data_IF_920314947792
#
_entry.id   IF_920314947792
#
_cell.length_a   1.000
_cell.length_b   1.000
_cell.length_c   1.000
_cell.angle_alpha   90.00
_cell.angle_beta   90.00
_cell.angle_gamma   90.00
#
_symmetry.space_group_name_H-M   'P 1'
#
loop_
_entity.id
_entity.type
_entity.pdbx_description
1 polymer ?
#
# COMPACT_ATOMS: atom_id res chain seq x y z
N UNK A 1 8.22 28.45 1.77
CA UNK A 1 6.74 26.80 1.21
C UNK A 1 5.81 26.82 2.33
N UNK A 2 4.66 27.21 1.22
CA UNK A 2 3.54 27.63 2.17
C UNK A 2 2.87 25.97 2.63
N UNK A 3 2.28 25.77 3.88
CA UNK A 3 1.87 24.28 4.31
C UNK A 3 0.37 24.84 3.90
N UNK A 4 -0.14 22.97 3.68
CA UNK A 4 -1.75 22.95 3.78
C UNK A 4 -2.14 23.35 4.65
N UNK A 5 -3.30 24.01 5.19
CA UNK A 5 -4.14 24.60 6.33
C UNK A 5 -5.16 23.28 6.05
N UNK A 6 -4.98 22.30 6.20
CA UNK A 6 -5.95 21.37 5.96
C UNK A 6 -5.65 20.19 6.54
N UNK A 7 -6.74 19.87 7.84
CA UNK A 7 -6.40 19.07 9.25
C UNK A 7 -7.13 17.60 8.72
N UNK A 8 -6.88 16.76 9.51
CA UNK A 8 -7.69 15.62 9.79
C UNK A 8 -7.28 14.65 11.27
N UNK A 9 -8.42 14.25 11.63
CA UNK A 9 -8.43 13.54 13.02
C UNK A 9 -7.75 11.91 12.95
N UNK A 10 -6.56 11.74 13.63
CA UNK A 10 -6.41 10.35 13.51
C UNK A 10 -6.15 9.87 14.96
N UNK A 11 -7.33 9.30 15.45
CA UNK A 11 -7.63 8.81 17.13
C UNK A 11 -7.70 9.92 17.93
N UNK A 12 -7.11 10.58 18.42
CA UNK A 12 -6.31 11.30 19.43
C UNK A 12 -5.72 12.73 19.29
N UNK A 13 -4.94 12.52 17.81
CA UNK A 13 -4.32 13.49 17.04
C UNK A 13 -4.79 14.24 16.20
N UNK A 14 -4.58 15.58 15.84
CA UNK A 14 -5.15 16.00 14.95
C UNK A 14 -3.89 16.36 14.15
N UNK A 15 -3.73 15.98 12.94
CA UNK A 15 -2.56 15.72 11.57
C UNK A 15 -2.72 16.72 10.17
N UNK A 16 -1.76 17.19 9.57
CA UNK A 16 -1.95 18.33 8.66
C UNK A 16 -1.50 17.27 7.73
N UNK A 17 -2.42 17.86 6.59
CA UNK A 17 -2.08 17.07 5.50
C UNK A 17 -1.22 17.77 4.61
N UNK A 18 -0.64 16.75 3.89
CA UNK A 18 0.30 16.86 2.44
C UNK A 18 -0.39 17.16 1.40
N UNK A 19 0.96 17.49 -0.03
CA UNK A 19 -0.02 17.49 -1.38
C UNK A 19 1.05 16.39 -1.83
N UNK A 20 -0.21 15.39 -2.76
CA UNK A 20 0.47 14.53 -3.94
C UNK A 20 1.55 15.05 -4.71
N UNK A 21 3.05 14.14 -5.12
CA UNK A 21 3.48 14.30 -5.76
C UNK A 21 2.95 14.88 -7.76
N UNK A 22 1.51 13.94 -7.51
CA UNK A 22 0.84 14.30 -8.56
C UNK A 22 0.01 15.71 -8.67
N UNK A 23 0.15 16.27 -7.65
CA UNK A 23 -0.83 17.84 -7.42
C UNK A 23 0.48 18.64 -7.43
N UNK A 24 1.79 18.21 -7.07
CA UNK A 24 2.99 18.94 -7.43
C UNK A 24 3.59 18.98 -8.92
N UNK A 25 3.63 17.99 -9.49
CA UNK A 25 4.14 17.70 -10.71
C UNK A 25 2.59 18.71 -11.65
N UNK A 26 1.38 18.96 -11.19
CA UNK A 26 0.45 19.63 -12.11
C UNK A 26 1.07 21.03 -12.04
N UNK A 27 1.21 21.36 -10.58
CA UNK A 27 1.41 23.17 -10.56
C UNK A 27 2.98 23.50 -10.84
N UNK A 28 3.78 22.32 -11.31
CA UNK A 28 5.14 22.98 -12.13
C UNK A 28 4.61 23.28 -13.19
N UNK A 29 4.24 22.20 -13.75
CA UNK A 29 3.67 21.89 -15.13
C UNK A 29 2.63 23.43 -15.30
N UNK A 30 1.88 23.87 -14.91
CA UNK A 30 1.43 25.31 -15.19
C UNK A 30 2.34 25.98 -15.10
N UNK A 31 3.13 26.04 -13.60
CA UNK A 31 3.78 27.36 -13.94
C UNK A 31 5.27 27.32 -15.32
N UNK A 32 5.55 26.12 -15.54
CA UNK A 32 6.01 25.77 -16.48
C UNK A 32 5.61 26.36 -18.08
N UNK A 33 4.55 26.07 -18.05
CA UNK A 33 3.59 26.33 -19.51
C UNK A 33 3.27 28.21 -19.39
N UNK A 34 2.98 28.68 -18.16
CA UNK A 34 3.34 30.04 -18.33
C UNK A 34 4.39 30.54 -18.32
N UNK A 35 5.47 30.10 -18.18
CA UNK A 35 7.27 30.56 -18.57
C UNK A 35 7.11 30.71 -20.21
N UNK A 36 6.67 28.84 -20.31
CA UNK A 36 6.68 29.09 -21.98
C UNK A 36 6.30 29.90 -22.78
N UNK A 37 4.86 30.06 -22.53
CA UNK A 37 3.94 30.95 -23.47
C UNK A 37 4.09 32.58 -22.91
N UNK A 38 3.60 32.66 -21.72
CA UNK A 38 3.81 34.29 -21.53
C UNK A 38 5.26 34.92 -21.22
N UNK A 39 6.05 33.72 -21.07
CA UNK A 39 7.48 34.43 -20.42
C UNK A 39 7.95 34.59 -19.20
N UNK A 40 6.67 34.46 -18.23
CA UNK A 40 6.85 34.66 -16.56
C UNK A 40 6.45 33.63 -15.91
N UNK A 41 6.90 32.52 -15.16
CA UNK A 41 6.29 31.81 -13.82
C UNK A 41 5.39 33.18 -13.02
N UNK A 42 4.43 32.35 -12.58
CA UNK A 42 4.20 32.84 -11.29
C UNK A 42 4.68 31.87 -10.18
N UNK A 43 4.80 33.15 -9.02
CA UNK A 43 5.84 33.08 -8.03
C UNK A 43 4.38 31.49 -7.20
N UNK A 44 3.20 31.74 -7.28
CA UNK A 44 2.42 30.60 -6.49
C UNK A 44 1.41 30.18 -7.31
N UNK A 45 0.83 28.70 -7.45
CA UNK A 45 -0.02 28.34 -8.45
C UNK A 45 -1.15 28.04 -7.02
N UNK A 46 -2.34 27.67 -7.96
CA UNK A 46 -3.90 26.94 -7.17
C UNK A 46 -4.04 26.20 -8.51
N UNK A 47 -3.72 25.18 -7.68
CA UNK A 47 -4.79 23.92 -8.11
C UNK A 47 -5.91 23.02 -7.58
N UNK A 48 -6.82 23.19 -8.10
CA UNK A 48 -8.25 22.40 -8.01
C UNK A 48 -7.88 21.07 -7.63
N UNK A 49 -7.72 20.56 -6.39
CA UNK A 49 -7.27 18.63 -6.22
C UNK A 49 -8.64 18.13 -6.37
N UNK A 50 -8.55 16.67 -6.86
CA UNK A 50 -9.47 16.15 -6.91
C UNK A 50 -10.28 15.70 -6.06
N UNK A 51 -9.74 15.98 -4.82
CA UNK A 51 -10.59 16.13 -3.64
C UNK A 51 -11.47 17.10 -3.12
N UNK A 52 -11.56 18.22 -4.43
CA UNK A 52 -12.42 19.78 -4.28
C UNK A 52 -11.63 20.56 -3.41
N UNK A 53 -10.63 20.16 -2.93
CA UNK A 53 -9.40 21.25 -2.38
C UNK A 53 -8.35 22.00 -2.93
N UNK A 54 -8.41 23.34 -2.78
CA UNK A 54 -7.87 24.58 -3.13
C UNK A 54 -6.65 24.08 -2.89
N UNK A 55 -5.39 23.59 -3.66
CA UNK A 55 -4.02 23.23 -3.68
C UNK A 55 -3.12 25.12 -3.53
N UNK A 56 -2.46 25.22 -2.33
CA UNK A 56 -2.00 27.13 -3.19
C UNK A 56 -0.58 26.71 -2.78
N UNK A 57 0.35 26.38 -3.82
CA UNK A 57 1.40 25.92 -4.22
C UNK A 57 2.85 26.94 -4.40
N UNK A 58 3.99 27.09 -3.69
CA UNK A 58 4.86 28.02 -4.05
C UNK A 58 5.33 27.25 -5.16
N UNK A 59 6.38 28.24 -6.51
CA UNK A 59 7.15 27.88 -6.97
C UNK A 59 8.97 27.78 -6.67
N UNK A 60 9.45 27.17 -6.69
CA UNK A 60 11.07 27.25 -5.80
C UNK A 60 11.88 27.54 -7.20
N UNK A 61 12.42 26.79 -8.35
CA UNK A 61 12.70 26.42 -9.07
C UNK A 61 12.13 27.01 -10.78
N UNK A 62 13.44 27.84 -11.27
CA UNK A 62 13.15 27.85 -12.62
C UNK A 62 13.82 27.82 -13.83
N UNK A 63 13.60 27.41 -14.84
CA UNK A 63 14.88 27.40 -16.06
C UNK A 63 14.18 27.70 -17.19
N UNK A 64 14.91 27.92 -18.16
CA UNK A 64 14.04 28.15 -19.28
C UNK A 64 15.44 28.22 -20.82
N UNK A 65 14.96 27.92 -21.84
CA UNK A 65 15.65 28.13 -23.31
C UNK A 65 15.05 28.35 -24.20
N UNK A 66 15.41 28.93 -25.35
CA UNK A 66 14.11 29.28 -26.34
C UNK A 66 13.46 28.32 -26.57
N UNK A 67 13.53 27.11 -26.68
CA UNK A 67 11.75 26.20 -27.09
C UNK A 67 11.43 25.59 -25.88
N UNK A 68 11.65 26.01 -24.37
CA UNK A 68 11.27 24.73 -23.07
C UNK A 68 11.64 26.15 -22.55
N UNK A 69 10.54 25.57 -21.15
CA UNK A 69 10.40 26.32 -19.64
C UNK A 69 10.49 24.75 -18.70
N UNK A 70 11.47 25.35 -17.55
CA UNK A 70 10.99 24.46 -16.60
C UNK A 70 10.74 24.95 -15.15
N UNK A 71 9.94 24.54 -14.30
CA UNK A 71 9.84 25.05 -12.79
C UNK A 71 9.55 24.21 -11.98
N UNK A 72 9.74 24.15 -10.51
CA UNK A 72 9.98 23.26 -9.85
C UNK A 72 9.04 23.44 -8.41
N UNK A 73 8.52 22.17 -7.93
CA UNK A 73 7.96 22.52 -6.20
C UNK A 73 8.44 21.45 -5.56
N UNK A 74 8.49 21.86 -4.54
CA UNK A 74 8.98 21.16 -3.32
C UNK A 74 7.60 20.64 -2.65
N UNK A 75 7.86 19.42 -2.47
CA UNK A 75 7.05 18.57 -1.80
C UNK A 75 6.63 18.63 -0.27
N UNK A 76 5.28 18.88 -0.24
CA UNK A 76 4.87 19.34 1.51
C UNK A 76 3.73 18.20 1.37
N UNK A 77 4.84 17.15 2.61
CA UNK A 77 4.22 15.72 3.09
C UNK A 77 2.72 15.75 3.96
N UNK A 78 3.29 17.06 4.71
CA UNK A 78 1.91 17.31 5.79
C UNK A 78 3.10 16.57 6.91
N UNK A 79 2.06 15.78 8.13
CA UNK A 79 2.55 14.95 8.74
C UNK A 79 2.71 13.51 8.52
N UNK A 80 2.55 12.99 7.32
CA UNK A 80 2.55 11.64 7.02
C UNK A 80 4.73 11.26 7.14
N UNK A 81 5.01 10.52 7.79
CA UNK A 81 5.75 10.04 7.26
C UNK A 81 6.56 9.48 6.43
N UNK A 82 6.02 10.27 5.30
CA UNK A 82 6.56 9.74 3.83
C UNK A 82 7.88 10.11 3.23
N UNK A 83 8.49 9.22 3.40
CA UNK A 83 9.90 9.46 2.59
C UNK A 83 10.33 10.70 1.40
N UNK A 84 9.08 10.50 0.62
CA UNK A 84 9.17 11.70 -0.62
C UNK A 84 8.81 13.56 0.16
N UNK A 85 8.55 13.36 1.31
CA UNK A 85 8.67 14.89 1.87
C UNK A 85 10.04 15.54 1.50
N UNK A 86 9.44 16.93 1.51
CA UNK A 86 10.87 18.11 0.90
C UNK A 86 11.21 17.62 -0.70
N UNK A 87 10.97 16.54 -1.26
CA UNK A 87 11.42 16.48 -2.53
C UNK A 87 11.13 17.60 -3.15
N UNK A 88 12.16 17.22 -3.99
CA UNK A 88 11.63 18.84 -5.89
C UNK A 88 10.87 17.65 -6.75
N UNK A 89 9.90 18.21 -7.24
CA UNK A 89 8.95 17.32 -7.99
C UNK A 89 9.42 19.10 -9.74
N UNK A 90 9.77 18.53 -10.24
CA UNK A 90 10.44 19.45 -11.44
C UNK A 90 9.32 18.64 -12.68
N UNK A 91 8.94 20.40 -13.70
CA UNK A 91 8.04 19.81 -14.65
C UNK A 91 8.69 20.41 -15.77
N UNK A 92 9.42 20.20 -16.90
CA UNK A 92 9.77 20.99 -17.92
C UNK A 92 8.90 20.64 -19.07
N UNK A 93 8.20 22.11 -19.81
CA UNK A 93 7.51 21.96 -20.76
C UNK A 93 8.60 22.49 -21.90
N UNK A 94 8.30 21.95 -23.47
CA UNK A 94 8.30 22.50 -24.59
C UNK A 94 7.64 22.25 -25.67
N UNK A 95 7.76 22.79 -27.03
CA UNK A 95 6.75 23.05 -28.03
C UNK A 95 7.07 21.38 -28.79
N UNK A 96 5.97 20.87 -29.17
CA UNK A 96 6.23 19.62 -30.37
C UNK A 96 5.37 19.69 -31.63
N UNK A 97 5.01 19.33 -32.18
CA UNK A 97 4.65 19.36 -34.00
C UNK A 97 3.21 18.98 -33.94
N UNK A 98 2.55 17.74 -32.93
CA UNK A 98 1.35 17.03 -33.03
C UNK A 98 0.78 18.04 -31.99
N UNK A 99 -0.32 18.85 -32.17
CA UNK A 99 -1.50 19.27 -31.40
C UNK A 99 -1.34 18.17 -29.90
N UNK A 100 -1.76 19.16 -28.46
CA UNK A 100 -2.64 18.37 -27.70
C UNK A 100 -1.27 18.08 -26.62
N UNK A 101 -1.43 17.94 -25.40
CA UNK A 101 -0.50 17.22 -24.46
C UNK A 101 0.50 16.08 -24.36
N UNK A 102 1.47 15.64 -23.95
CA UNK A 102 2.25 14.94 -24.31
C UNK A 102 3.36 14.63 -23.21
N UNK A 103 2.54 13.30 -22.20
CA UNK A 103 3.19 13.56 -20.42
C UNK A 103 4.11 12.64 -20.88
N UNK A 104 5.87 12.85 -20.10
CA UNK A 104 6.90 11.42 -19.83
C UNK A 104 7.51 11.89 -18.75
N UNK A 105 8.03 10.95 -17.81
CA UNK A 105 9.06 10.54 -17.20
C UNK A 105 10.62 11.04 -17.98
N UNK A 106 11.19 11.80 -16.91
CA UNK A 106 12.81 12.18 -17.00
C UNK A 106 12.94 11.52 -15.89
N UNK A 107 14.10 11.93 -15.48
CA UNK A 107 15.47 11.86 -14.24
C UNK A 107 14.37 11.73 -13.04
N UNK A 108 14.52 10.42 -12.41
CA UNK A 108 13.58 9.77 -11.27
C UNK A 108 12.56 9.50 -10.70
N UNK A 109 11.73 9.40 -12.32
CA UNK A 109 10.62 8.89 -12.20
C UNK A 109 10.83 7.91 -13.14
N UNK A 110 10.49 6.96 -12.34
CA UNK A 110 10.43 5.18 -13.01
C UNK A 110 9.93 4.75 -14.09
N UNK A 111 9.93 3.67 -14.17
CA UNK A 111 9.25 3.06 -15.52
C UNK A 111 9.13 2.04 -14.91
N UNK A 112 7.58 1.25 -15.52
CA UNK A 112 6.90 0.07 -15.44
C UNK A 112 7.33 -0.69 -16.25
N UNK A 113 8.11 -1.73 -15.62
CA UNK A 113 8.48 -3.07 -16.03
C UNK A 113 7.39 -4.46 -15.66
N UNK A 114 6.11 -4.05 -15.17
CA UNK A 114 5.55 -5.32 -14.87
C UNK A 114 4.11 -4.73 -15.04
N UNK A 115 3.14 -5.72 -15.73
CA UNK A 115 1.93 -5.74 -16.04
C UNK A 115 1.23 -5.72 -14.83
N UNK A 116 -0.07 -5.04 -14.74
CA UNK A 116 -1.49 -5.08 -13.15
C UNK A 116 -0.83 -3.59 -12.61
N UNK A 117 -0.05 -2.51 -13.19
CA UNK A 117 -0.12 -0.95 -12.50
C UNK A 117 -1.03 -0.33 -13.35
N UNK A 118 -0.83 0.82 -13.26
CA UNK A 118 -2.08 1.88 -14.12
C UNK A 118 -1.48 2.12 -15.09
N UNK A 119 -0.50 1.98 -15.26
CA UNK A 119 0.25 2.26 -17.08
C UNK A 119 0.81 1.32 -17.85
N UNK A 120 0.78 0.81 -18.74
CA UNK A 120 1.24 -0.27 -19.08
C UNK A 120 3.12 0.16 -19.27
N UNK A 121 3.48 -1.48 -19.44
CA UNK A 121 5.11 -1.62 -19.56
C UNK A 121 5.73 -0.73 -20.27
N UNK A 122 6.76 0.11 -20.44
CA UNK A 122 7.64 0.62 -20.78
C UNK A 122 7.21 2.18 -20.54
N UNK A 123 6.09 2.14 -20.05
CA UNK A 123 5.90 4.36 -19.94
C UNK A 123 6.65 4.25 -18.49
N UNK A 124 6.56 6.21 -18.10
CA UNK A 124 6.85 6.58 -17.01
C UNK A 124 5.68 6.05 -15.83
N UNK A 125 5.92 5.76 -14.97
CA UNK A 125 5.48 5.34 -13.61
C UNK A 125 4.70 6.93 -13.15
N UNK A 126 3.76 7.15 -14.20
CA UNK A 126 3.07 8.64 -13.91
C UNK A 126 1.92 8.39 -13.83
N UNK A 127 0.78 8.02 -12.75
CA UNK A 127 -0.43 7.43 -13.00
C UNK A 127 -1.68 8.06 -13.06
N UNK A 128 -2.92 7.71 -13.51
CA UNK A 128 -3.54 8.07 -14.56
C UNK A 128 -4.15 9.68 -14.09
N UNK A 129 -4.37 9.61 -13.14
CA UNK A 129 -4.86 11.20 -11.73
C UNK A 129 -4.27 12.26 -12.49
N UNK A 130 -2.75 11.68 -12.00
CA UNK A 130 -1.58 12.78 -12.24
C UNK A 130 -1.43 13.03 -13.60
N UNK A 131 -1.37 12.62 -14.74
CA UNK A 131 -1.50 12.86 -15.96
C UNK A 131 -2.83 13.70 -16.02
N UNK A 132 -4.11 13.27 -15.66
CA UNK A 132 -5.11 13.91 -15.81
C UNK A 132 -4.84 15.36 -15.10
N UNK A 133 -4.88 15.44 -14.14
CA UNK A 133 -4.29 16.96 -13.66
C UNK A 133 -3.47 17.97 -14.40
N UNK A 134 -2.18 16.94 -15.05
CA UNK A 134 -1.40 17.72 -15.79
C UNK A 134 -1.74 18.31 -16.78
N UNK A 135 -2.60 17.50 -17.82
CA UNK A 135 -3.12 18.00 -18.95
C UNK A 135 -4.05 19.14 -18.96
N UNK A 136 -4.99 19.23 -17.88
CA UNK A 136 -5.90 19.97 -17.37
C UNK A 136 -5.05 21.53 -17.12
N UNK A 137 -4.13 21.29 -16.43
CA UNK A 137 -3.62 22.39 -16.21
C UNK A 137 -2.58 23.28 -17.53
N UNK A 138 -2.18 22.53 -18.21
CA UNK A 138 -1.46 22.65 -18.88
C UNK A 138 -1.97 23.13 -21.08
N UNK A 139 -3.44 22.92 -21.13
CA UNK A 139 -4.64 22.82 -21.96
C UNK A 139 -5.07 24.42 -21.17
N UNK A 140 -5.66 24.44 -20.08
CA UNK A 140 -5.70 25.72 -19.68
C UNK A 140 -5.17 27.15 -19.78
N UNK A 141 -3.95 26.52 -19.62
CA UNK A 141 -2.65 27.88 -20.07
C UNK A 141 -2.49 28.07 -21.48
N UNK A 142 -2.35 26.66 -22.00
CA UNK A 142 -2.09 27.27 -23.47
C UNK A 142 -3.80 27.55 -24.19
N UNK A 143 -4.89 27.65 -23.89
CA UNK A 143 -6.05 28.41 -23.94
C UNK A 143 -6.14 29.47 -23.83
N UNK A 144 -5.46 30.18 -22.73
CA UNK A 144 -5.85 31.37 -21.86
C UNK A 144 -4.40 32.15 -23.02
N UNK A 145 -3.53 31.43 -23.68
CA UNK A 145 -2.55 31.75 -24.59
C UNK A 145 -3.03 32.06 -25.80
N UNK A 146 -4.18 31.73 -26.27
CA UNK A 146 -4.42 31.61 -27.35
C UNK A 146 -3.39 30.26 -28.24
N UNK A 147 -2.72 29.26 -27.45
CA UNK A 147 -2.11 28.47 -28.48
C UNK A 147 -2.41 27.15 -28.18
N UNK A 148 -2.55 26.70 -29.84
CA UNK A 148 -3.32 25.46 -30.36
C UNK A 148 -2.62 24.50 -30.85
N UNK A 149 -0.72 24.85 -30.36
CA UNK A 149 0.19 23.88 -30.99
C UNK A 149 0.08 22.91 -29.90
N UNK A 150 1.24 21.90 -30.13
CA UNK A 150 1.35 20.79 -28.97
C UNK A 150 2.67 21.23 -28.42
N UNK A 151 2.45 21.02 -27.17
CA UNK A 151 2.95 20.73 -26.04
C UNK A 151 3.38 19.06 -25.00
N UNK A 152 5.12 19.37 -24.89
CA UNK A 152 5.76 18.14 -24.16
C UNK A 152 6.13 18.50 -23.14
N UNK A 153 5.58 17.90 -21.58
CA UNK A 153 5.23 17.76 -20.45
C UNK A 153 6.48 16.79 -19.72
N UNK A 154 7.50 16.84 -19.80
CA UNK A 154 8.63 15.70 -18.76
C UNK A 154 8.53 16.25 -17.25
N UNK A 155 7.99 15.33 -16.48
CA UNK A 155 8.26 15.34 -15.09
C UNK A 155 9.58 14.55 -14.79
N UNK A 156 10.35 15.31 -13.66
CA UNK A 156 11.46 14.59 -13.11
C UNK A 156 11.41 14.87 -11.62
N UNK A 157 12.24 14.36 -10.89
CA UNK A 157 12.56 13.91 -9.74
C UNK A 157 14.12 13.65 -9.01
N UNK A 158 14.66 14.78 -9.25
CA UNK A 158 16.08 14.66 -9.14
C UNK A 158 16.59 13.41 -8.28
N UNK A 159 16.14 13.64 -7.25
CA UNK A 159 16.51 12.55 -5.62
C UNK A 159 15.26 11.06 -6.13
N UNK A 160 14.89 10.98 -7.12
CA UNK A 160 14.28 10.05 -7.02
C UNK A 160 14.64 8.72 -7.21
N UNK A 161 15.72 8.27 -7.87
CA UNK A 161 16.27 6.77 -8.13
C UNK A 161 16.69 6.31 -6.67
N UNK A 162 17.58 7.31 -5.94
CA UNK A 162 17.73 6.94 -4.91
C UNK A 162 17.00 6.75 -3.51
N UNK A 163 15.93 7.82 -3.62
CA UNK A 163 14.78 7.73 -2.42
C UNK A 163 14.07 6.13 -3.20
N UNK A 164 13.64 5.80 -4.24
CA UNK A 164 13.07 5.01 -4.73
C UNK A 164 13.64 3.63 -4.41
N UNK A 165 14.81 3.40 -4.12
CA UNK A 165 15.56 1.76 -2.96
C UNK A 165 14.81 1.70 -1.71
N UNK A 166 13.93 3.00 -1.16
CA UNK A 166 13.82 2.96 0.49
C UNK A 166 12.00 2.97 0.39
N UNK A 167 11.58 2.69 -0.94
CA UNK A 167 10.28 2.46 -1.02
C UNK A 167 9.70 1.45 -1.91
N UNK A 168 8.40 0.74 -1.96
CA UNK A 168 8.01 -0.21 -2.64
C UNK A 168 8.13 -0.51 -3.66
N UNK A 169 8.23 0.70 -4.88
CA UNK A 169 8.05 1.07 -6.39
C UNK A 169 9.10 -0.51 -6.71
N UNK A 170 10.26 -0.25 -6.47
CA UNK A 170 10.94 -1.92 -7.06
C UNK A 170 10.43 -3.30 -7.09
N UNK A 171 10.01 -3.08 -5.56
CA UNK A 171 9.21 -4.37 -5.38
C UNK A 171 7.94 -4.53 -6.37
N UNK A 172 7.40 -3.52 -6.66
CA UNK A 172 5.86 -3.30 -7.65
C UNK A 172 6.64 -3.47 -9.24
N UNK A 173 7.89 -3.33 -9.31
CA UNK A 173 8.24 -3.10 -10.80
C UNK A 173 7.88 -1.75 -11.64
N UNK A 174 8.35 -1.21 -10.81
CA UNK A 174 8.42 0.41 -11.07
C UNK A 174 10.07 0.46 -10.79
N UNK A 175 10.99 0.58 -11.86
CA UNK A 175 12.55 0.82 -11.35
C UNK A 175 13.27 2.58 -12.24
N UNK A 176 14.16 2.88 -11.43
CA UNK A 176 14.90 3.99 -12.29
C UNK A 176 14.54 4.92 -11.22
N UNK A 177 13.25 5.10 -10.76
CA UNK A 177 12.88 6.22 -10.10
C UNK A 177 11.96 5.68 -9.46
N UNK A 178 10.74 7.18 -8.54
CA UNK A 178 9.85 7.01 -7.95
C UNK A 178 8.26 7.07 -8.70
N UNK A 179 7.27 6.65 -8.76
CA UNK A 179 5.93 7.05 -9.02
C UNK A 179 5.67 8.40 -8.90
N UNK A 180 4.47 9.08 -9.92
CA UNK A 180 4.37 9.98 -9.41
C UNK A 180 2.33 9.53 -9.50
N UNK A 181 1.83 9.51 -8.02
CA UNK A 181 1.10 9.07 -7.74
C UNK A 181 0.16 10.33 -6.88
N UNK A 182 -1.46 9.96 -6.40
CA UNK A 182 -2.18 10.30 -6.19
C UNK A 182 -3.66 10.67 -6.42
N UNK A 183 -4.30 9.83 -5.85
CA UNK A 183 -5.72 9.73 -6.86
C UNK A 183 -6.52 10.89 -6.02
N UNK A 184 -6.54 11.40 -5.02
CA UNK A 184 -7.46 12.81 -4.38
C UNK A 184 -6.57 14.22 -4.30
N UNK A 185 -5.01 14.38 -4.78
CA UNK A 185 -4.39 15.17 -5.15
C UNK A 185 -3.58 15.54 -3.52
N UNK A 186 -4.04 14.93 -2.60
CA UNK A 186 -3.68 15.74 -1.10
C UNK A 186 -3.31 13.91 -0.69
N UNK A 187 -2.43 14.47 0.41
CA UNK A 187 -1.71 13.08 1.26
C UNK A 187 -2.51 13.27 2.44
N UNK A 188 -3.14 12.29 3.02
CA UNK A 188 -3.49 12.01 4.59
C UNK A 188 -2.68 10.98 5.19
N UNK A 189 -2.49 12.36 6.38
CA UNK A 189 -1.29 11.33 7.43
C UNK A 189 -1.77 10.13 7.85
N UNK A 190 -0.98 8.85 7.85
CA UNK A 190 -1.25 7.45 8.42
C UNK A 190 -2.44 6.76 7.66
N UNK A 191 -2.50 7.19 6.44
CA UNK A 191 -4.11 6.50 5.81
C UNK A 191 -3.97 5.46 5.31
N UNK A 192 -5.00 4.49 6.47
CA UNK A 192 -5.50 2.99 6.46
C UNK A 192 -5.26 2.73 4.78
N UNK A 193 -6.64 3.55 4.02
CA UNK A 193 -7.03 3.41 2.90
C UNK A 193 -5.38 3.00 1.97
N UNK A 194 -4.80 4.01 1.80
CA UNK A 194 -3.51 3.93 0.93
C UNK A 194 -2.77 2.63 1.41
N UNK A 195 -2.39 2.43 2.62
CA UNK A 195 -2.05 0.86 2.83
C UNK A 195 -2.43 -0.13 2.42
N UNK A 196 -3.95 -0.24 2.54
CA UNK A 196 -4.98 -0.98 1.39
C UNK A 196 -4.67 -0.64 -0.04
N UNK A 197 -4.98 -0.46 -0.49
CA UNK A 197 -4.46 0.41 -1.84
C UNK A 197 -3.28 -0.67 -2.04
N UNK A 198 -1.97 -0.19 -1.31
CA UNK A 198 -0.71 -0.70 -1.82
C UNK A 198 -1.06 -2.58 -2.02
N UNK A 199 -1.69 -2.90 -0.60
CA UNK A 199 -2.26 -4.29 -0.88
C UNK A 199 -3.42 -4.68 -1.87
N UNK A 200 -4.14 -4.26 -2.25
CA UNK A 200 -4.78 -4.66 -3.63
C UNK A 200 -3.94 -3.99 -4.96
N UNK A 201 -2.99 -3.23 -5.02
CA UNK A 201 -1.94 -3.04 -6.30
C UNK A 201 -1.25 -4.49 -6.28
N UNK A 202 -0.40 -5.34 -5.15
CA UNK A 202 0.55 -6.29 -5.09
C UNK A 202 -0.36 -7.94 -5.54
N UNK A 203 -1.61 -7.62 -4.68
CA UNK A 203 -2.72 -8.75 -5.14
C UNK A 203 -3.29 -8.63 -7.02
N UNK A 204 -2.83 -7.32 -7.60
CA UNK A 204 -3.88 -7.08 -8.43
C UNK A 204 -2.36 -7.54 -9.23
N UNK A 205 -1.40 -7.19 -9.28
CA UNK A 205 0.18 -7.72 -10.22
C UNK A 205 -0.08 -8.99 -9.90
N UNK A 206 -0.16 -9.30 -9.09
CA UNK A 206 -0.16 -11.18 -9.00
C UNK A 206 -0.74 -12.22 -9.65
N UNK A 207 -2.28 -11.20 -9.67
CA UNK A 207 -3.36 -11.85 -10.89
C UNK A 207 -3.11 -11.93 -12.20
N UNK A 208 -2.16 -10.53 -12.68
CA UNK A 208 -1.88 -9.96 -14.21
C UNK A 208 -0.79 -10.67 -14.50
N UNK A 209 0.18 -11.68 -13.37
CA UNK A 209 0.88 -12.59 -13.61
C UNK A 209 0.43 -13.71 -13.90
N UNK A 210 -0.68 -14.19 -14.05
CA UNK A 210 -1.23 -15.33 -14.05
C UNK A 210 -1.07 -16.10 -13.08
N UNK A 211 -1.10 -15.60 -11.54
CA UNK A 211 -0.85 -16.67 -10.56
C UNK A 211 -2.22 -16.73 -9.96
N UNK A 212 -2.93 -17.94 -9.78
CA UNK A 212 -4.58 -18.17 -9.14
C UNK A 212 -4.24 -18.49 -7.71
N UNK A 213 -2.96 -19.10 -7.15
CA UNK A 213 -3.19 -19.20 -5.72
C UNK A 213 -1.93 -18.43 -5.33
N UNK A 214 -2.34 -18.01 -4.27
CA UNK A 214 -1.90 -16.67 -3.38
C UNK A 214 -1.18 -17.17 -1.75
N UNK A 215 -0.06 -17.12 -1.44
CA UNK A 215 0.55 -16.98 -0.37
C UNK A 215 0.57 -15.77 0.11
N UNK A 216 -0.29 -15.73 1.84
CA UNK A 216 -0.17 -14.21 2.06
C UNK A 216 -0.20 -14.32 3.56
N UNK A 217 0.64 -12.89 3.42
CA UNK A 217 1.02 -13.13 4.83
C UNK A 217 0.96 -11.34 5.82
N UNK A 218 0.94 -10.99 7.05
CA UNK A 218 0.56 -9.93 7.50
C UNK A 218 1.80 -9.31 7.72
N UNK A 219 3.06 -10.17 7.46
CA UNK A 219 4.74 -9.06 7.56
C UNK A 219 5.99 -9.82 7.62
N UNK A 220 7.02 -9.74 8.16
CA UNK A 220 8.10 -10.38 8.20
C UNK A 220 8.12 -11.40 8.80
N UNK A 221 7.57 -12.16 9.77
CA UNK A 221 7.28 -12.91 10.84
C UNK A 221 6.36 -14.14 9.90
N UNK A 222 5.54 -13.92 9.20
CA UNK A 222 4.84 -14.73 8.30
C UNK A 222 5.52 -15.08 7.41
N UNK A 223 6.23 -14.15 6.51
CA UNK A 223 7.28 -14.55 5.67
C UNK A 223 8.17 -15.77 5.88
N UNK A 224 9.33 -15.04 6.90
CA UNK A 224 10.04 -15.92 7.56
C UNK A 224 9.62 -17.07 7.36
N UNK A 225 9.03 -17.33 8.45
CA UNK A 225 8.40 -18.06 8.96
C UNK A 225 7.83 -19.41 7.40
N UNK A 226 7.13 -18.76 5.98
CA UNK A 226 6.99 -19.69 5.28
C UNK A 226 8.17 -19.96 4.87
N UNK A 227 9.10 -19.00 4.29
CA UNK A 227 10.57 -19.40 3.35
C UNK A 227 11.18 -20.21 4.44
N UNK A 228 11.28 -20.33 5.85
CA UNK A 228 12.57 -21.06 6.42
C UNK A 228 12.22 -22.29 6.81
N UNK A 229 10.70 -22.58 7.43
CA UNK A 229 10.02 -23.68 7.61
C UNK A 229 9.06 -24.43 6.91
N UNK A 230 8.49 -23.75 6.35
CA UNK A 230 7.38 -24.35 4.99
C UNK A 230 7.89 -24.65 3.91
N UNK A 231 9.31 -24.14 3.56
CA UNK A 231 10.39 -24.23 2.16
C UNK A 231 9.00 -23.91 0.96
N UNK A 232 8.29 -22.39 1.13
CA UNK A 232 7.99 -22.01 0.05
C UNK A 232 7.97 -20.51 -0.72
N UNK A 233 7.76 -20.75 -1.78
CA UNK A 233 8.00 -19.86 -3.17
C UNK A 233 7.58 -18.48 -2.51
N UNK A 234 7.99 -17.67 -2.01
CA UNK A 234 7.23 -16.22 -1.77
C UNK A 234 7.10 -15.53 -3.29
N UNK A 235 7.54 -15.57 -4.52
CA UNK A 235 7.01 -15.14 -5.60
C UNK A 235 5.90 -14.57 -5.78
N UNK A 236 4.76 -15.75 -5.35
CA UNK A 236 3.46 -15.33 -5.31
C UNK A 236 2.98 -15.33 -4.07
N UNK A 237 4.14 -14.18 -3.43
CA UNK A 237 3.08 -13.72 -1.55
C UNK A 237 2.69 -12.39 -1.89
N UNK A 238 1.72 -12.08 -1.39
CA UNK A 238 1.16 -10.38 -0.88
C UNK A 238 1.20 -10.31 0.96
N UNK A 239 2.04 -9.23 0.83
CA UNK A 239 2.03 -8.78 2.55
C UNK A 239 0.63 -7.82 2.53
N UNK A 240 -0.50 -8.84 3.25
CA UNK A 240 -1.66 -8.16 3.87
C UNK A 240 -1.76 -6.83 4.92
N UNK A 241 -0.59 -6.76 5.83
CA UNK A 241 -0.58 -6.03 6.79
C UNK A 241 -1.23 -6.47 7.73
N UNK A 242 -2.06 -5.70 8.32
CA UNK A 242 -3.24 -5.92 9.42
C UNK A 242 -4.63 -6.01 8.70
N UNK A 243 -4.61 -5.59 7.75
CA UNK A 243 -5.81 -5.78 6.57
C UNK A 243 -6.10 -6.70 5.98
N UNK A 244 -5.94 -8.24 6.69
CA UNK A 244 -6.85 -9.39 6.39
C UNK A 244 -8.35 -9.43 5.59
N UNK A 245 -8.79 -8.73 6.09
CA UNK A 245 -10.46 -9.00 5.28
C UNK A 245 -10.42 -7.89 4.27
N UNK A 246 -9.74 -6.91 4.21
CA UNK A 246 -9.52 -5.93 2.44
C UNK A 246 -8.83 -6.96 1.59
N UNK A 247 -8.13 -7.36 2.00
CA UNK A 247 -7.02 -8.22 1.09
C UNK A 247 -7.84 -9.65 0.71
N UNK A 248 -8.59 -10.51 1.35
CA UNK A 248 -9.60 -11.64 0.81
C UNK A 248 -10.83 -10.94 0.38
N UNK A 249 -11.25 -9.52 0.56
CA UNK A 249 -12.93 -9.39 -0.22
C UNK A 249 -11.84 -8.93 -1.79
N UNK A 250 -11.08 -8.20 -1.92
CA UNK A 250 -10.19 -7.92 -3.19
C UNK A 250 -9.40 -9.07 -3.84
N UNK A 251 -9.21 -9.62 -3.12
CA UNK A 251 -8.48 -11.63 -4.08
C UNK A 251 -10.05 -12.01 -4.69
N UNK A 252 -11.05 -11.99 -3.82
CA UNK A 252 -12.19 -12.65 -4.08
C UNK A 252 -13.13 -12.15 -5.34
N UNK A 253 -12.90 -10.54 -5.83
CA UNK A 253 -13.09 -9.54 -6.43
C UNK A 253 -12.66 -10.17 -7.96
N UNK A 254 -11.06 -10.10 -7.31
CA UNK A 254 -9.59 -10.57 -8.63
C UNK A 254 -10.22 -12.12 -9.37
N UNK A 255 -10.78 -12.95 -8.57
CA UNK A 255 -11.26 -14.47 -8.67
C UNK A 255 -9.96 -15.59 -8.17
N UNK A 256 -9.23 -15.25 -7.26
CA UNK A 256 -8.33 -16.42 -6.73
C UNK A 256 -8.89 -17.52 -6.58
N UNK A 257 -8.10 -18.55 -7.13
CA UNK A 257 -8.92 -19.71 -7.09
C UNK A 257 -8.40 -20.47 -5.41
N UNK A 258 -7.36 -20.22 -4.63
CA UNK A 258 -7.01 -20.57 -3.43
C UNK A 258 -5.83 -19.54 -2.89
N UNK A 259 -6.08 -19.33 -1.46
CA UNK A 259 -5.34 -19.04 0.05
C UNK A 259 -4.89 -19.65 0.40
N UNK A 260 -3.29 -19.45 0.74
CA UNK A 260 -2.97 -20.06 1.82
C UNK A 260 -2.11 -18.70 2.35
N UNK A 261 -2.88 -18.45 4.32
CA UNK A 261 -3.10 -17.25 4.92
C UNK A 261 -1.87 -17.96 6.40
N UNK A 262 -0.42 -17.51 6.06
CA UNK A 262 0.28 -17.80 7.55
C UNK A 262 0.48 -16.55 8.20
N UNK A 263 0.39 -16.92 9.27
CA UNK A 263 0.51 -15.91 10.47
C UNK A 263 1.09 -16.20 11.50
N UNK A 264 1.84 -15.29 12.57
CA UNK A 264 1.68 -15.17 13.72
C UNK A 264 0.70 -15.51 14.64
N UNK A 265 0.53 -16.44 16.01
CA UNK A 265 -0.59 -16.59 16.63
C UNK A 265 -1.17 -15.48 17.49
N UNK A 266 0.00 -14.36 17.81
CA UNK A 266 -0.88 -12.80 18.50
C UNK A 266 -1.53 -12.20 17.06
N UNK A 267 -1.73 -12.50 15.80
CA UNK A 267 -2.60 -12.00 14.54
C UNK A 267 -3.74 -13.37 14.68
N UNK A 268 -3.28 -14.77 14.30
CA UNK A 268 -4.24 -15.42 13.93
C UNK A 268 -5.74 -15.86 14.96
N UNK A 269 -4.77 -15.74 16.45
CA UNK A 269 -6.33 -16.06 17.62
C UNK A 269 -7.25 -14.79 17.24
N UNK A 270 -6.86 -13.70 16.93
CA UNK A 270 -7.81 -12.66 16.74
C UNK A 270 -8.78 -13.15 15.26
N UNK A 271 -8.00 -13.76 14.31
CA UNK A 271 -9.04 -14.02 13.06
C UNK A 271 -10.05 -15.36 13.88
N UNK A 272 -9.89 -15.99 15.07
CA UNK A 272 -10.46 -16.80 15.27
C UNK A 272 -11.72 -16.10 16.24
N UNK A 273 -11.70 -15.11 16.79
CA UNK A 273 -12.69 -13.99 16.94
C UNK A 273 -13.41 -13.36 16.01
N UNK A 274 -13.41 -13.30 14.70
CA UNK A 274 -13.72 -12.73 13.52
C UNK A 274 -13.48 -11.15 13.34
N UNK A 275 -12.56 -11.11 14.13
CA UNK A 275 -11.44 -9.79 14.08
C UNK A 275 -10.54 -9.61 12.39
N UNK A 276 -11.22 -9.00 11.49
CA UNK A 276 -10.41 -9.57 10.03
C UNK A 276 -9.71 -7.89 9.92
N UNK A 277 -9.36 -6.87 10.74
CA UNK A 277 -8.33 -6.24 10.82
C UNK A 277 -7.72 -5.73 12.35
N UNK A 278 -6.50 -6.80 12.07
CA UNK A 278 -5.96 -7.45 13.04
C UNK A 278 -4.81 -6.35 13.82
N UNK A 279 -5.03 -5.18 13.79
CA UNK A 279 -4.33 -3.93 14.44
C UNK A 279 -4.80 -3.87 15.88
N UNK A 280 -4.01 -4.12 16.43
CA UNK A 280 -4.12 -3.65 18.06
C UNK A 280 -5.22 -2.53 18.41
N UNK A 281 -5.06 -1.62 17.88
CA UNK A 281 -6.04 -0.47 18.03
C UNK A 281 -7.50 -0.47 17.57
N UNK A 282 -8.11 -1.78 16.48
CA UNK A 282 -8.97 -2.24 16.30
C UNK A 282 -9.71 -3.14 17.31
N UNK A 283 -9.25 -3.95 17.93
CA UNK A 283 -9.12 -5.12 18.23
C UNK A 283 -7.89 -5.75 19.14
N UNK A 284 -8.27 -6.02 20.49
CA UNK A 284 -7.38 -7.15 21.09
C UNK A 284 -7.59 -8.47 20.82
N UNK A 285 -8.74 -8.77 21.97
CA UNK A 285 -9.35 -10.35 21.84
C UNK A 285 -8.08 -10.82 22.08
N UNK A 286 -7.08 -11.33 22.09
CA UNK A 286 -5.83 -12.32 21.99
C UNK A 286 -6.20 -13.40 23.09
N UNK A 287 -6.11 -13.28 24.33
CA UNK A 287 -5.70 -13.79 25.38
C UNK A 287 -7.82 -14.62 25.65
N UNK A 288 -8.33 -13.86 25.26
CA UNK A 288 -10.14 -13.95 26.32
C UNK A 288 -10.07 -15.23 25.00
N UNK A 289 -10.18 -15.24 23.53
CA UNK A 289 -10.22 -15.99 22.62
C UNK A 289 -9.48 -17.70 23.32
N UNK A 290 -8.09 -17.01 23.44
CA UNK A 290 -7.29 -18.58 23.71
C UNK A 290 -7.75 -18.77 25.11
N UNK A 291 -8.56 -18.30 26.37
CA UNK A 291 -9.01 -18.78 27.61
C UNK A 291 -10.56 -19.85 26.72
N UNK A 292 -11.38 -18.59 26.11
CA UNK A 292 -12.26 -19.67 26.10
C UNK A 292 -12.47 -20.68 25.18
N UNK A 293 -11.04 -20.84 24.40
CA UNK A 293 -10.68 -22.11 23.64
C UNK A 293 -10.35 -23.24 24.56
N UNK A 294 -9.71 -22.72 25.42
CA UNK A 294 -8.59 -23.65 26.26
C UNK A 294 -9.68 -24.02 27.95
N UNK A 295 -10.75 -23.27 27.84
CA UNK A 295 -12.20 -23.95 28.80
C UNK A 295 -12.73 -24.53 27.58
N UNK A 296 -13.21 -24.56 26.72
CA UNK A 296 -14.21 -25.71 26.02
C UNK A 296 -13.10 -27.15 25.80
N UNK A 297 -11.66 -26.68 25.83
CA UNK A 297 -11.05 -28.27 26.27
C UNK A 297 -10.76 -28.99 26.77
N UNK A 298 -11.83 -28.10 27.92
CA UNK A 298 -11.08 -29.02 29.78
C UNK A 298 -10.41 -28.17 30.67
N UNK A 299 -9.72 -27.18 30.89
CA UNK A 299 -9.03 -25.94 31.50
C UNK A 299 -9.29 -26.18 32.14
N UNK A 300 -9.03 -25.71 33.54
CA UNK A 300 -9.90 -25.70 34.96
C UNK A 300 -9.40 -23.53 34.81
N UNK A 301 -10.42 -23.76 36.16
CA UNK A 301 -10.59 -21.55 36.13
C UNK A 301 -9.22 -21.05 36.34
N UNK A 302 -8.13 -22.12 37.09
CA UNK A 302 -7.05 -21.52 37.34
C UNK A 302 -6.47 -21.61 35.87
N UNK A 303 -6.10 -22.21 35.28
CA UNK A 303 -5.80 -22.13 34.03
C UNK A 303 -6.18 -21.15 33.16
N UNK A 304 -7.23 -21.05 33.46
CA UNK A 304 -8.10 -20.01 32.29
C UNK A 304 -8.08 -18.36 33.01
N UNK A 305 -8.07 -18.61 34.25
CA UNK A 305 -7.42 -17.39 34.75
C UNK A 305 -5.79 -16.87 34.50
N UNK A 306 -4.96 -17.87 34.48
CA UNK A 306 -3.60 -17.69 33.93
C UNK A 306 -3.06 -17.27 32.56
N UNK A 307 -4.12 -18.17 31.67
CA UNK A 307 -4.19 -17.44 30.39
C UNK A 307 -4.68 -16.14 30.23
N UNK A 308 -5.73 -15.29 30.93
CA UNK A 308 -6.23 -14.25 30.82
C UNK A 308 -5.44 -13.34 31.71
N UNK A 309 -4.55 -13.50 32.43
CA UNK A 309 -3.87 -12.73 33.20
C UNK A 309 -2.01 -12.80 32.45
N UNK A 310 -1.93 -13.69 31.83
CA UNK A 310 -0.63 -13.42 30.77
C UNK A 310 -0.74 -12.31 30.00
N UNK A 311 0.50 -11.62 29.71
CA UNK A 311 0.62 -10.42 28.70
C UNK A 311 0.85 -10.43 27.32
N UNK A 312 1.34 -11.82 26.62
CA UNK A 312 1.25 -12.58 25.49
C UNK A 312 0.91 -13.51 25.27
N UNK A 313 0.84 -13.76 23.78
CA UNK A 313 -0.22 -15.35 23.34
C UNK A 313 1.63 -16.16 23.80
N UNK A 314 2.33 -15.99 23.63
CA UNK A 314 3.26 -16.91 23.91
C UNK A 314 3.46 -17.59 25.53
N UNK A 315 3.19 -16.86 26.39
CA UNK A 315 3.01 -16.75 27.90
C UNK A 315 1.93 -17.67 28.46
N UNK A 316 0.68 -17.49 27.45
CA UNK A 316 -0.43 -17.79 27.23
C UNK A 316 -0.19 -19.34 26.75
N UNK A 317 0.67 -19.56 26.11
CA UNK A 317 0.89 -21.06 25.25
C UNK A 317 1.99 -21.71 26.11
N UNK A 318 2.37 -21.11 27.16
CA UNK A 318 3.21 -21.93 27.87
C UNK A 318 2.95 -22.47 29.53
N UNK A 319 1.57 -21.62 29.71
CA UNK A 319 0.35 -22.28 30.95
C UNK A 319 -0.04 -23.30 30.03
N UNK A 320 -0.79 -23.14 29.03
CA UNK A 320 -1.66 -24.55 27.61
C UNK A 320 -0.30 -25.56 27.59
N UNK A 321 0.32 -25.72 27.21
CA UNK A 321 1.77 -26.28 27.69
C UNK A 321 1.66 -27.09 28.37
N UNK A 322 2.42 -26.35 29.87
CA UNK A 322 2.41 -26.96 31.20
C UNK A 322 1.44 -27.78 31.93
N UNK A 323 -0.54 -27.50 31.50
CA UNK A 323 -1.13 -27.80 31.43
C UNK A 323 -1.21 -29.33 30.35
N UNK A 324 -0.30 -29.38 29.64
CA UNK A 324 -1.15 -30.52 28.31
C UNK A 324 -2.03 -30.09 27.59
N UNK A 325 -2.43 -29.23 27.24
CA UNK A 325 -3.88 -28.60 26.83
C UNK A 325 -3.94 -27.74 25.57
N UNK A 326 -2.26 -27.55 24.99
CA UNK A 326 -1.98 -26.92 24.27
C UNK A 326 -2.15 -27.19 22.74
N UNK A 327 -2.57 -28.59 22.97
CA UNK A 327 -2.66 -29.13 21.31
C UNK A 327 -4.24 -28.99 21.15
N UNK A 328 -4.96 -29.30 22.08
CA UNK A 328 -6.26 -29.40 22.09
C UNK A 328 -7.34 -27.82 22.33
N UNK A 329 -6.43 -27.25 22.56
CA UNK A 329 -6.85 -25.48 22.40
C UNK A 329 -6.55 -24.93 20.93
N UNK A 330 -5.19 -25.33 20.27
CA UNK A 330 -4.88 -24.51 19.22
C UNK A 330 -5.90 -25.32 17.92
N UNK A 331 -5.86 -26.39 18.23
CA UNK A 331 -6.87 -27.33 17.14
C UNK A 331 -8.33 -26.56 17.41
N UNK A 332 -8.72 -26.27 18.30
CA UNK A 332 -10.13 -25.49 18.76
C UNK A 332 -9.97 -24.33 18.19
N UNK A 333 -8.98 -23.77 18.76
CA UNK A 333 -8.72 -22.42 17.53
C UNK A 333 -8.57 -22.07 16.24
N UNK A 334 -8.20 -23.16 15.62
CA UNK A 334 -7.84 -23.45 14.10
C UNK A 334 -8.95 -23.74 13.32
N UNK A 335 -10.31 -24.32 13.98
CA UNK A 335 -11.51 -24.19 13.67
C UNK A 335 -11.88 -23.32 13.64
N UNK A 336 -12.33 -22.47 14.92
CA UNK A 336 -12.97 -21.02 14.67
C UNK A 336 -12.47 -20.36 13.84
N UNK A 337 -10.88 -20.03 13.25
CA UNK A 337 -10.16 -19.60 12.29
C UNK A 337 -10.89 -20.10 11.05
N UNK A 338 -10.68 -21.15 10.54
CA UNK A 338 -11.77 -21.65 9.24
C UNK A 338 -12.69 -21.46 8.85
N UNK A 339 -13.65 -21.39 9.95
CA UNK A 339 -14.75 -20.81 10.03
C UNK A 339 -15.24 -19.23 9.75
N UNK A 340 -14.40 -18.80 10.16
CA UNK A 340 -14.34 -17.04 10.11
C UNK A 340 -13.90 -16.80 8.59
N UNK A 341 -12.99 -17.67 8.42
CA UNK A 341 -12.27 -17.20 7.18
C UNK A 341 -12.95 -17.74 5.72
N UNK A 342 -13.69 -18.74 6.04
CA UNK A 342 -15.04 -19.50 5.08
C UNK A 342 -15.59 -18.28 5.02
N UNK A 343 -16.65 -17.61 6.12
CA UNK A 343 -17.25 -17.15 6.08
C UNK A 343 -17.57 -15.74 5.15
N UNK A 344 -16.16 -15.52 5.51
CA UNK A 344 -16.00 -14.43 5.00
C UNK A 344 -15.81 -14.19 3.48
N UNK A 345 -15.00 -15.40 2.71
CA UNK A 345 -15.06 -15.04 1.06
C UNK A 345 -15.58 -16.18 0.66
N UNK A 346 -16.70 -17.00 1.24
CA UNK A 346 -18.00 -17.68 1.00
C UNK A 346 -17.27 -18.94 0.03
N UNK A 347 -17.91 -19.08 -1.27
CA UNK A 347 -17.69 -20.84 -1.38
C UNK A 347 -16.56 -20.69 -2.58
N UNK A 348 -16.46 -19.41 -3.35
CA UNK A 348 -15.60 -19.49 -4.56
C UNK A 348 -14.52 -18.98 -4.42
N UNK A 349 -13.64 -19.38 -3.25
CA UNK A 349 -12.03 -19.16 -2.74
C UNK A 349 -12.11 -19.53 -1.76
N UNK A 350 -11.15 -20.89 -2.00
CA UNK A 350 -10.36 -21.70 -0.81
C UNK A 350 -9.43 -21.09 -0.21
N UNK A 351 -10.06 -21.18 0.74
CA UNK A 351 -9.08 -20.73 2.33
C UNK A 351 -8.33 -21.24 3.28
N UNK A 352 -6.60 -21.74 3.27
CA UNK A 352 -6.57 -21.97 4.36
C UNK A 352 -5.56 -21.08 5.41
N UNK A 353 -5.01 -21.91 6.49
CA UNK A 353 -4.09 -20.88 7.33
C UNK A 353 -2.99 -21.88 8.21
N UNK A 354 -1.69 -21.27 8.39
CA UNK A 354 -1.25 -21.97 9.13
C UNK A 354 -0.72 -20.92 10.22
N UNK A 355 -1.00 -21.36 11.64
CA UNK A 355 0.10 -20.62 12.75
C UNK A 355 1.22 -20.63 13.83
N UNK A 356 1.55 -20.03 13.54
CA UNK A 356 3.20 -20.43 14.64
C UNK A 356 3.43 -19.43 15.38
N UNK A 357 4.61 -19.67 16.07
CA UNK A 357 5.41 -18.87 17.11
C UNK A 357 6.64 -18.67 16.82
N UNK A 358 7.42 -17.63 17.52
CA UNK A 358 8.97 -17.47 17.23
C UNK A 358 9.28 -18.19 18.05
N UNK A 359 9.05 -18.66 19.49
CA UNK A 359 9.41 -19.40 20.19
C UNK A 359 9.84 -20.76 20.41
N UNK A 360 7.73 -21.19 19.95
CA UNK A 360 7.06 -22.39 19.98
C UNK A 360 7.10 -23.01 18.46
N UNK A 361 7.40 -22.39 17.55
CA UNK A 361 7.46 -23.08 16.49
C UNK A 361 5.77 -23.12 15.65
N UNK A 362 5.88 -24.22 15.04
CA UNK A 362 4.11 -24.43 14.20
C UNK A 362 3.54 -25.06 15.35
N UNK A 363 2.40 -24.27 15.28
CA UNK A 363 1.30 -24.35 16.26
C UNK A 363 0.15 -25.50 15.90
N UNK A 364 -0.73 -24.37 14.55
CA UNK A 364 -1.30 -25.41 14.00
C UNK A 364 -2.02 -24.95 12.89
N UNK A 365 -2.53 -25.66 12.17
CA UNK A 365 -3.01 -25.86 10.51
C UNK A 365 -4.71 -25.86 10.77
N UNK A 366 -4.87 -25.29 9.22
CA UNK A 366 -6.68 -25.57 9.48
C UNK A 366 -6.31 -26.84 8.62
N UNK A 367 -7.68 -27.73 8.20
CA UNK A 367 -7.82 -29.20 7.68
C UNK A 367 -6.98 -29.52 6.04
N UNK A 368 -6.69 -28.39 5.31
CA UNK A 368 -6.79 -28.35 3.97
C UNK A 368 -5.53 -27.58 3.83
N UNK A 369 -4.70 -27.50 5.26
CA UNK A 369 -3.58 -26.25 4.75
C UNK A 369 -2.18 -27.33 3.70
N UNK A 370 -2.45 -28.24 4.08
CA UNK A 370 -0.98 -29.18 3.65
C UNK A 370 -1.36 -29.19 2.57
N UNK A 371 -2.32 -29.14 1.94
CA UNK A 371 -2.59 -29.38 0.02
C UNK A 371 -2.51 -27.97 -0.72
N UNK A 372 -2.41 -26.38 0.10
CA UNK A 372 -2.13 -25.60 -0.19
C UNK A 372 -0.69 -25.60 0.13
N UNK A 373 0.17 -25.55 1.22
CA UNK A 373 1.41 -25.95 1.09
C UNK A 373 1.88 -26.40 0.24
N UNK A 374 1.38 -27.89 -0.40
CA UNK A 374 2.55 -28.26 -1.15
C UNK A 374 2.08 -27.45 -2.65
N UNK A 375 0.94 -26.87 -3.22
CA UNK A 375 0.87 -25.97 -3.97
C UNK A 375 2.31 -24.56 -4.27
N UNK A 376 2.63 -24.03 -3.48
CA UNK A 376 3.35 -23.11 -2.69
C UNK A 376 4.78 -23.73 -2.76
N UNK A 377 5.23 -25.30 -2.57
CA UNK A 377 6.70 -25.38 -2.33
C UNK A 377 7.14 -25.22 -2.99
N UNK A 378 8.70 -24.60 -2.78
CA UNK A 378 10.06 -24.40 -3.59
C UNK A 378 10.06 -26.07 -4.17
N UNK A 379 10.03 -26.32 -5.40
CA UNK A 379 10.22 -27.15 -6.79
C UNK A 379 11.79 -27.44 -6.42
#
# INVERSE_FOLDING_TARGET
MRQLEHYIDVGQKRLRCGYTTGTCAAAAAHAASCKLLNGQAPDVVMIETPAGIDAVIEIEEEGCGKDWASCGVRKDGGDDPDITDGMLVVARVSYVDEPGVVIDGGEGVGRVTREGLDQPVGAAAINSVPRQMVTSEVEAIAHDCDYDGGLRVEISIPAGAELAKRTFNPRLGIEGGLSVLGTSGIVKPMSEDALIASVQLELRQRHAEGAKDILLCPGNYGWDFARDELALDLKRGVQCSNYLGAALDYACQLGFSSILFVAHIGKMVKVAAGVMNTHSRVADARLETMAAHAALCGASRELVAQVMASITTDEAIMHLKEAGLLKETMASIMEAVAKQLRHRVGEGLQIEAVTFSKEHGLLGKTAGADRLIALHATG
#
